data_IF_598308697688
#
_entry.id   IF_598308697688
#
_cell.length_a   1.000
_cell.length_b   1.000
_cell.length_c   1.000
_cell.angle_alpha   90.00
_cell.angle_beta   90.00
_cell.angle_gamma   90.00
#
_symmetry.space_group_name_H-M   'P 1'
#
loop_
_entity.id
_entity.type
_entity.pdbx_description
1 polymer ?
#
# COMPACT_ATOMS: atom_id res chain seq x y z
N UNK A 1 8.16 25.10 -2.31
CA UNK A 1 9.39 24.23 -2.94
C UNK A 1 9.17 24.46 -5.03
N UNK A 2 10.25 25.44 -5.33
CA UNK A 2 10.24 25.57 -7.00
C UNK A 2 11.13 24.05 -7.00
N UNK A 3 10.28 23.08 -7.95
CA UNK A 3 11.05 22.17 -7.94
C UNK A 3 11.48 22.55 -9.38
N UNK A 4 13.01 22.55 -9.81
CA UNK A 4 13.43 22.61 -11.16
C UNK A 4 12.53 21.66 -12.55
N UNK A 5 12.32 22.72 -13.50
CA UNK A 5 11.24 21.91 -14.55
C UNK A 5 11.81 21.01 -15.24
N UNK A 6 13.27 20.09 -15.16
CA UNK A 6 13.52 19.36 -15.97
C UNK A 6 13.40 18.13 -15.74
N UNK A 7 12.39 17.60 -15.11
CA UNK A 7 11.49 16.52 -14.94
C UNK A 7 10.47 16.70 -14.76
N UNK A 8 9.65 16.06 -15.47
CA UNK A 8 8.01 15.39 -15.09
C UNK A 8 7.71 14.35 -13.70
N UNK A 9 8.70 13.65 -14.01
CA UNK A 9 8.79 12.87 -13.00
C UNK A 9 9.08 13.03 -11.42
N UNK A 10 8.51 12.79 -10.97
CA UNK A 10 8.87 13.54 -9.15
C UNK A 10 9.08 11.93 -8.08
N UNK A 11 9.00 10.82 -8.56
CA UNK A 11 9.13 10.12 -8.32
C UNK A 11 8.70 9.12 -8.65
N UNK A 12 8.78 7.58 -7.69
CA UNK A 12 7.24 6.25 -8.00
C UNK A 12 6.96 6.17 -6.98
N UNK A 13 5.79 4.93 -7.42
CA UNK A 13 4.74 4.56 -6.00
C UNK A 13 5.00 3.18 -6.43
N UNK A 14 5.02 2.17 -5.92
CA UNK A 14 5.60 0.78 -5.88
C UNK A 14 4.37 -0.11 -5.15
N UNK A 15 4.11 -1.50 -5.53
CA UNK A 15 3.50 -2.17 -4.29
C UNK A 15 4.75 -3.52 -4.49
N UNK A 16 5.16 -4.16 -3.58
CA UNK A 16 6.42 -5.07 -3.14
C UNK A 16 5.59 -6.44 -2.86
N UNK A 17 5.80 -7.70 -2.97
CA UNK A 17 5.04 -8.81 -2.27
C UNK A 17 6.03 -9.14 -1.14
N UNK A 18 4.99 -10.07 -0.32
CA UNK A 18 6.19 -10.66 1.11
C UNK A 18 7.84 -11.13 0.61
N UNK A 19 7.85 -11.00 -0.29
CA UNK A 19 9.25 -11.95 -0.77
C UNK A 19 10.12 -10.51 -1.17
N UNK A 20 9.95 -9.34 -1.24
CA UNK A 20 10.59 -8.05 -1.50
C UNK A 20 10.52 -7.90 -2.83
N UNK A 21 9.61 -8.78 -3.85
CA UNK A 21 9.48 -8.17 -5.13
C UNK A 21 8.71 -7.74 -5.68
N UNK A 22 9.11 -6.58 -6.52
CA UNK A 22 8.28 -5.51 -7.31
C UNK A 22 7.04 -6.48 -7.72
N UNK A 23 5.90 -5.68 -7.36
CA UNK A 23 4.18 -6.53 -8.30
C UNK A 23 4.09 -5.55 -9.07
N UNK A 24 4.18 -4.10 -8.62
CA UNK A 24 3.36 -3.11 -9.69
C UNK A 24 4.32 -1.67 -9.07
N UNK A 25 4.50 -1.22 -10.09
CA UNK A 25 5.68 0.11 -9.91
C UNK A 25 4.43 1.62 -11.26
N UNK A 26 4.58 3.07 -10.51
CA UNK A 26 4.12 3.98 -10.81
C UNK A 26 4.45 4.88 -11.07
N UNK A 27 5.11 6.09 -12.23
CA UNK A 27 5.38 7.12 -12.31
C UNK A 27 4.94 8.26 -11.32
N UNK A 28 4.75 9.17 -10.85
CA UNK A 28 4.40 9.86 -9.83
C UNK A 28 4.87 11.24 -10.72
N UNK A 29 3.58 12.04 -11.46
CA UNK A 29 4.30 12.87 -12.56
C UNK A 29 3.54 13.95 -12.32
N UNK A 30 4.23 14.69 -11.77
CA UNK A 30 4.03 16.72 -11.36
C UNK A 30 3.37 16.86 -10.11
N UNK A 31 2.91 15.80 -9.37
CA UNK A 31 1.78 16.13 -8.31
C UNK A 31 2.56 15.53 -7.27
N UNK A 32 3.68 14.90 -7.21
CA UNK A 32 4.20 14.35 -5.68
C UNK A 32 3.42 13.37 -5.28
N UNK A 33 3.41 12.73 -4.21
CA UNK A 33 2.63 11.53 -3.59
C UNK A 33 0.99 12.11 -3.54
N UNK A 34 0.28 11.90 -3.81
CA UNK A 34 -1.04 12.23 -4.59
C UNK A 34 -1.80 10.51 -3.96
N UNK A 35 -2.92 10.76 -3.52
CA UNK A 35 -3.55 9.64 -3.30
C UNK A 35 -4.47 8.66 -4.72
N UNK A 36 -4.56 9.16 -5.60
CA UNK A 36 -4.38 8.82 -7.13
C UNK A 36 -3.74 7.57 -7.61
N UNK A 37 -2.84 7.19 -6.78
CA UNK A 37 -1.09 6.33 -6.98
C UNK A 37 -1.85 4.92 -6.38
N UNK A 38 -2.03 5.37 -4.69
CA UNK A 38 -2.45 4.06 -4.06
C UNK A 38 -3.52 3.94 -4.86
N UNK A 39 -4.60 4.52 -5.04
CA UNK A 39 -5.97 4.28 -5.90
C UNK A 39 -6.20 3.20 -6.93
N UNK A 40 -4.58 4.04 -7.90
CA UNK A 40 -4.80 2.99 -8.67
C UNK A 40 -4.09 1.82 -8.80
N UNK A 41 -2.99 1.65 -7.85
CA UNK A 41 -2.44 0.54 -7.37
C UNK A 41 -3.12 -1.00 -6.83
N UNK A 42 -4.33 -0.16 -6.24
CA UNK A 42 -4.92 -1.75 -6.24
C UNK A 42 -5.96 -2.18 -6.73
N UNK A 43 -6.53 -1.47 -7.27
CA UNK A 43 -7.19 -1.84 -9.08
C UNK A 43 -6.65 -2.57 -9.58
N UNK A 44 -5.49 -2.01 -9.76
CA UNK A 44 -4.64 -3.01 -10.87
C UNK A 44 -4.17 -4.25 -9.47
N UNK A 45 -3.54 -4.53 -9.00
CA UNK A 45 -3.52 -5.08 -7.85
C UNK A 45 -4.62 -6.67 -7.71
N UNK A 46 -5.80 -5.88 -7.72
CA UNK A 46 -7.20 -6.82 -7.36
C UNK A 46 -7.16 -7.49 -8.99
N UNK A 47 -7.19 -6.77 -10.42
CA UNK A 47 -7.29 -7.04 -11.80
C UNK A 47 -5.98 -8.14 -11.55
N UNK A 48 -4.62 -8.10 -11.36
CA UNK A 48 -3.75 -9.32 -11.45
C UNK A 48 -4.31 -10.19 -10.92
N UNK A 49 -4.14 -9.76 -9.04
CA UNK A 49 -3.97 -11.55 -8.80
C UNK A 49 -5.39 -12.00 -8.11
N UNK A 50 -6.22 -10.68 -8.36
CA UNK A 50 -7.74 -11.44 -8.00
C UNK A 50 -8.24 -11.12 -6.07
N UNK A 51 -8.88 -11.43 -5.53
CA UNK A 51 -9.40 -11.42 -4.22
C UNK A 51 -8.69 -11.14 -3.27
N UNK A 52 -9.16 -11.26 -2.13
CA UNK A 52 -8.42 -11.77 -0.86
C UNK A 52 -6.83 -11.14 -0.73
N UNK A 53 -6.73 -9.78 -1.43
CA UNK A 53 -5.49 -9.13 -0.98
C UNK A 53 -5.27 -8.58 0.25
N UNK A 54 -4.25 -8.70 1.09
CA UNK A 54 -4.08 -7.41 2.05
C UNK A 54 -2.93 -6.51 2.01
N UNK A 55 -2.87 -5.77 2.05
CA UNK A 55 -2.39 -4.24 1.54
C UNK A 55 -1.58 -3.45 3.05
N UNK A 56 -0.21 -3.57 3.05
CA UNK A 56 0.72 -2.74 4.29
C UNK A 56 0.50 -1.65 3.52
N UNK A 57 0.29 -0.28 4.23
CA UNK A 57 0.18 1.00 4.15
C UNK A 57 0.41 1.55 5.24
N UNK A 58 1.40 2.32 5.77
CA UNK A 58 1.70 2.95 6.53
C UNK A 58 0.15 4.14 7.08
N UNK A 59 -0.90 4.63 6.09
CA UNK A 59 -1.32 5.18 6.21
C UNK A 59 -2.94 4.58 5.88
N UNK A 60 -3.08 3.27 5.95
CA UNK A 60 -4.03 2.02 5.82
C UNK A 60 -4.90 2.51 6.68
N UNK A 61 -5.01 2.89 7.47
CA UNK A 61 -6.17 3.48 8.26
C UNK A 61 -7.13 4.31 7.95
N UNK A 62 -6.32 5.18 7.36
CA UNK A 62 -7.02 6.64 6.61
C UNK A 62 -7.26 6.33 5.45
N UNK A 63 -6.56 5.64 4.10
CA UNK A 63 -6.76 5.21 3.22
C UNK A 63 -7.99 4.74 2.55
N UNK A 64 -8.55 3.16 3.67
CA UNK A 64 -9.40 2.55 3.97
C UNK A 64 -10.72 3.55 3.97
N UNK A 65 -10.79 4.84 4.85
CA UNK A 65 -11.77 5.77 4.68
C UNK A 65 -12.05 6.47 3.23
N UNK A 66 -11.15 6.33 3.00
CA UNK A 66 -11.22 7.46 1.30
C UNK A 66 -11.48 6.21 0.24
N UNK A 67 -11.13 5.25 0.84
CA UNK A 67 -11.97 3.79 -0.69
C UNK A 67 -13.06 4.20 -0.02
N UNK A 68 -13.41 3.65 0.85
CA UNK A 68 -14.86 3.71 1.04
C UNK A 68 -15.78 5.17 0.41
N UNK A 69 -15.54 6.33 0.50
CA UNK A 69 -15.62 7.60 -0.43
C UNK A 69 -15.80 7.53 -1.62
N UNK A 70 -14.95 6.66 -2.13
CA UNK A 70 -14.26 6.54 -3.43
C UNK A 70 -15.53 5.91 -4.71
N UNK A 71 -15.09 6.12 -5.75
CA UNK A 71 -16.29 5.22 -6.60
C UNK A 71 -15.70 3.66 -6.86
N UNK A 72 -14.45 3.54 -6.27
CA UNK A 72 -13.84 1.91 -5.87
C UNK A 72 -14.42 0.93 -5.06
N UNK A 73 -15.30 1.86 -3.86
CA UNK A 73 -15.51 1.42 -3.16
C UNK A 73 -16.50 -0.20 -3.11
N UNK A 74 -17.03 -0.39 -3.99
CA UNK A 74 -18.13 -1.36 -4.20
C UNK A 74 -17.11 -2.43 -5.11
N UNK A 75 -16.27 -2.01 -5.41
CA UNK A 75 -15.00 -3.21 -6.53
C UNK A 75 -14.04 -3.64 -5.36
N UNK A 76 -13.47 -3.04 -4.43
CA UNK A 76 -12.64 -3.15 -3.14
C UNK A 76 -13.08 -4.15 -2.32
N UNK A 77 -14.03 -3.59 -1.95
CA UNK A 77 -15.49 -4.44 -1.38
C UNK A 77 -15.83 -5.81 -2.21
N UNK A 78 -15.95 -5.96 -3.20
CA UNK A 78 -16.62 -7.11 -3.61
C UNK A 78 -15.33 -8.23 -3.44
N UNK A 79 -13.88 -6.99 -3.82
CA UNK A 79 -12.65 -8.38 -4.07
C UNK A 79 -12.17 -8.80 -2.23
N UNK A 80 -12.54 -8.19 -1.40
CA UNK A 80 -12.35 -8.77 -0.26
C UNK A 80 -10.89 -7.79 0.23
N UNK A 81 -10.50 -6.78 -0.31
CA UNK A 81 -9.59 -5.90 -0.52
C UNK A 81 -9.46 -5.66 1.68
N UNK A 82 -8.30 -6.08 1.61
CA UNK A 82 -7.71 -5.14 3.33
C UNK A 82 -7.19 -4.58 3.42
N UNK A 83 -6.51 -3.83 4.46
CA UNK A 83 -5.23 -2.91 4.23
C UNK A 83 -4.88 -3.03 6.38
N UNK A 84 -3.91 -2.88 6.28
CA UNK A 84 -2.57 -2.94 7.48
C UNK A 84 -1.80 -1.79 7.63
N UNK A 85 -1.59 -1.32 8.91
CA UNK A 85 -0.08 -0.49 8.79
C UNK A 85 0.59 -1.11 9.20
N UNK A 86 1.85 -1.20 8.57
CA UNK A 86 3.40 -1.67 9.19
C UNK A 86 3.84 -1.66 10.10
N UNK A 87 3.89 -2.64 10.83
CA UNK A 87 4.21 -2.99 12.10
C UNK A 87 5.14 -2.13 12.87
N UNK A 88 6.04 -1.62 12.49
CA UNK A 88 6.80 0.35 12.90
C UNK A 88 5.80 0.92 12.95
N UNK A 89 5.17 1.65 11.81
CA UNK A 89 4.53 2.29 11.96
C UNK A 89 2.92 2.29 12.87
N UNK A 90 2.43 1.85 12.79
CA UNK A 90 1.18 1.28 13.54
C UNK A 90 1.22 1.45 14.70
N UNK A 91 2.78 1.67 15.82
CA UNK A 91 2.49 2.34 17.26
C UNK A 91 2.65 3.41 17.21
N UNK A 92 3.19 4.32 15.50
CA UNK A 92 2.35 5.56 15.71
C UNK A 92 1.36 6.65 15.60
N UNK A 93 0.37 5.93 15.48
CA UNK A 93 -0.75 5.58 15.70
C UNK A 93 -1.83 5.86 17.02
N UNK A 94 -3.12 6.19 17.07
CA UNK A 94 -3.66 6.29 17.87
C UNK A 94 -4.06 4.79 18.31
N UNK A 95 -4.27 4.43 19.77
CA UNK A 95 -4.69 3.17 20.08
C UNK A 95 -5.68 2.39 19.88
N UNK A 96 -7.17 3.25 18.83
CA UNK A 96 -8.05 2.51 18.47
C UNK A 96 -7.57 2.22 16.88
N UNK A 97 -6.64 2.59 16.02
CA UNK A 97 -6.29 2.50 15.32
C UNK A 97 -5.06 1.57 15.32
N UNK A 98 -4.67 1.15 16.26
CA UNK A 98 -3.47 -0.15 16.84
C UNK A 98 -3.80 -1.53 17.25
N UNK A 99 -5.16 -1.14 17.11
CA UNK A 99 -5.97 -2.13 17.73
C UNK A 99 -6.73 -2.74 16.55
N UNK A 100 -6.87 -2.03 15.40
CA UNK A 100 -8.08 -2.23 14.69
C UNK A 100 -7.53 -2.60 13.28
N UNK A 101 -5.69 -1.85 12.84
CA UNK A 101 -4.86 -2.12 11.60
C UNK A 101 -3.56 -2.81 11.94
N UNK A 102 -3.03 -2.90 13.34
CA UNK A 102 -1.66 -3.35 13.29
C UNK A 102 -1.75 -4.76 13.48
N UNK A 103 -0.46 -5.39 12.70
CA UNK A 103 -0.14 -6.78 11.87
C UNK A 103 -0.50 -7.64 13.42
N UNK A 104 -0.07 -7.56 14.21
CA UNK A 104 -0.46 -8.23 15.58
C UNK A 104 -1.50 -8.60 15.84
N UNK A 105 -2.85 -7.59 15.34
CA UNK A 105 -4.04 -8.08 15.86
C UNK A 105 -4.83 -8.57 14.19
N UNK A 106 -4.36 -8.56 13.32
CA UNK A 106 -4.67 -8.92 12.13
C UNK A 106 -4.44 -10.31 11.53
N UNK A 107 -5.89 -11.12 11.26
CA UNK A 107 -5.51 -12.37 10.74
C UNK A 107 -5.04 -12.44 9.41
N UNK A 108 -4.30 -13.74 8.84
CA UNK A 108 -4.05 -13.76 7.78
C UNK A 108 -2.73 -13.06 7.32
N UNK A 109 -1.95 -12.05 7.76
CA UNK A 109 -1.07 -11.36 7.48
C UNK A 109 0.37 -12.14 8.11
N UNK A 110 0.37 -13.37 8.92
CA UNK A 110 1.46 -14.02 9.55
C UNK A 110 2.66 -13.33 10.14
N UNK A 111 3.68 -13.04 10.16
CA UNK A 111 4.89 -12.66 11.01
C UNK A 111 5.66 -11.52 9.90
N UNK A 112 4.33 -11.22 9.22
CA UNK A 112 5.15 -10.09 8.28
C UNK A 112 4.60 -8.87 9.07
N UNK A 113 5.83 -7.65 8.59
CA UNK A 113 6.51 -6.36 9.24
C UNK A 113 5.46 -5.25 8.28
N UNK A 114 5.35 -5.69 7.00
CA UNK A 114 5.03 -4.85 5.88
C UNK A 114 5.86 -3.90 5.67
N UNK A 115 7.19 -3.82 5.56
CA UNK A 115 8.55 -2.91 5.88
C UNK A 115 8.75 -2.93 4.91
N UNK A 116 8.29 -3.96 3.39
CA UNK A 116 9.01 -4.52 2.33
C UNK A 116 9.81 -2.92 1.27
N UNK A 117 8.74 -2.42 1.00
CA UNK A 117 9.24 -0.73 0.51
C UNK A 117 10.43 0.03 0.62
N UNK A 118 10.31 0.31 2.25
CA UNK A 118 11.34 0.65 3.11
C UNK A 118 12.73 0.16 2.65
N UNK A 119 12.49 -1.37 2.46
CA UNK A 119 13.75 -1.95 2.00
C UNK A 119 13.98 -2.30 0.36
N UNK A 120 13.27 -2.05 -0.21
CA UNK A 120 13.61 -1.63 -1.77
C UNK A 120 13.95 -0.35 -1.79
N UNK A 121 13.46 0.20 -1.12
CA UNK A 121 14.27 1.85 -1.06
C UNK A 121 15.73 2.15 -0.95
N UNK A 122 15.44 1.70 0.30
CA UNK A 122 16.85 1.84 0.99
C UNK A 122 18.28 1.25 0.31
N UNK A 123 17.79 -0.11 -0.38
CA UNK A 123 18.70 -0.64 -1.62
C UNK A 123 18.54 0.31 -3.06
N UNK A 124 17.67 0.81 -3.44
CA UNK A 124 17.71 1.90 -4.45
C UNK A 124 18.19 3.31 -4.30
N UNK A 125 18.86 3.72 -4.88
CA UNK A 125 19.69 5.02 -5.09
C UNK A 125 18.45 6.30 -5.14
N UNK A 126 17.54 6.56 -5.52
CA UNK A 126 16.32 7.13 -5.76
C UNK A 126 15.09 7.54 -4.55
N UNK A 127 14.49 8.73 -4.60
CA UNK A 127 13.53 9.16 -3.04
C UNK A 127 12.62 8.39 -3.74
N UNK A 128 11.72 7.16 -3.07
CA UNK A 128 10.25 7.47 -3.48
C UNK A 128 9.33 6.47 -2.09
N UNK A 129 7.86 6.34 -2.26
CA UNK A 129 6.82 6.25 -1.31
C UNK A 129 6.50 4.83 -1.36
N UNK A 130 5.85 4.31 -0.47
CA UNK A 130 5.62 2.71 -0.23
C UNK A 130 3.85 2.05 -0.44
N UNK A 131 3.91 1.30 -0.65
CA UNK A 131 2.92 0.46 -0.71
C UNK A 131 3.29 -1.25 -0.41
N UNK A 132 3.11 -2.02 0.34
CA UNK A 132 3.22 -3.72 0.53
C UNK A 132 2.19 -4.70 0.38
N UNK A 133 2.31 -5.71 -0.53
CA UNK A 133 1.04 -6.43 -0.93
C UNK A 133 1.28 -8.19 -0.57
N UNK A 134 0.38 -8.84 0.40
CA UNK A 134 0.59 -9.99 0.19
C UNK A 134 -1.09 -10.78 -0.47
N UNK A 135 -0.74 -11.80 -1.07
CA UNK A 135 -1.87 -12.42 -1.71
C UNK A 135 -2.12 -13.74 -0.61
N UNK A 136 -3.21 -13.59 -0.73
CA UNK A 136 -3.71 -14.91 0.34
C UNK A 136 -3.34 -16.38 -0.51
N UNK A 137 -3.37 -17.32 0.34
CA UNK A 137 -3.68 -18.73 -0.44
C UNK A 137 -5.17 -18.50 -0.82
N UNK A 138 -5.62 -19.16 -1.45
CA UNK A 138 -7.28 -19.96 -1.77
C UNK A 138 -7.20 -20.72 -0.82
N UNK A 139 -8.41 -20.56 -0.07
CA UNK A 139 -9.40 -20.91 0.40
C UNK A 139 -10.09 -22.12 -0.46
N UNK A 140 -9.99 -23.32 -0.80
CA UNK A 140 -10.44 -24.29 -0.69
C UNK A 140 -11.49 -24.73 -0.15
#
# INVERSE_FOLDING_TARGET
KKMFALFSVTGIFVAVCRHGQLLIMCDMIWSGELMKYPLAIILKLIEVYGNDIKLGYDIACSFAKMVSKSSLHEQVQAARFSGVVAAFHGYSHNRGCQLDWHPLYMEGVGKEDFEGCERLFSESCCRYTFIHCLPLPSSD
#
